data_IF_817616940613
#
_entry.id   IF_817616940613
#
_cell.length_a   1.000
_cell.length_b   1.000
_cell.length_c   1.000
_cell.angle_alpha   90.00
_cell.angle_beta   90.00
_cell.angle_gamma   90.00
#
_symmetry.space_group_name_H-M   'P 1'
#
loop_
_entity.id
_entity.type
_entity.pdbx_description
1 polymer ?
#
# COMPACT_ATOMS: atom_id res chain seq x y z
N UNK A 1 -35.02 -11.13 -13.63
CA UNK A 1 -33.35 -10.81 -12.83
C UNK A 1 -32.55 -11.10 -13.75
N UNK A 2 -31.17 -9.90 -13.62
CA UNK A 2 -29.91 -10.34 -14.43
C UNK A 2 -29.68 -11.16 -13.54
N UNK A 3 -28.75 -12.36 -15.09
CA UNK A 3 -27.77 -14.00 -14.05
C UNK A 3 -27.07 -13.72 -13.04
N UNK A 4 -26.50 -12.09 -12.60
CA UNK A 4 -24.86 -11.81 -11.96
C UNK A 4 -25.76 -10.58 -10.65
N UNK A 5 -27.43 -10.39 -10.28
CA UNK A 5 -28.05 -9.87 -9.21
C UNK A 5 -27.39 -10.24 -7.73
N UNK A 6 -27.31 -9.34 -7.04
CA UNK A 6 -26.86 -9.88 -5.44
C UNK A 6 -27.98 -9.30 -4.73
N UNK A 7 -29.72 -9.75 -4.63
CA UNK A 7 -30.18 -9.57 -3.99
C UNK A 7 -30.53 -9.34 -2.42
N UNK A 8 -29.79 -10.27 -2.02
CA UNK A 8 -29.16 -9.95 -0.23
C UNK A 8 -27.89 -10.36 0.00
N UNK A 9 -27.51 -10.17 1.11
CA UNK A 9 -26.33 -9.94 2.00
C UNK A 9 -25.95 -11.19 2.07
N UNK A 10 -26.87 -12.04 2.29
CA UNK A 10 -25.82 -13.75 1.82
C UNK A 10 -25.63 -14.01 0.23
N UNK A 11 -25.81 -13.38 -0.72
CA UNK A 11 -25.24 -13.13 -2.08
C UNK A 11 -23.77 -12.52 -2.00
N UNK A 12 -23.93 -11.55 -1.28
CA UNK A 12 -23.15 -10.86 -1.40
C UNK A 12 -21.38 -11.43 -0.17
N UNK A 13 -22.11 -11.86 0.69
CA UNK A 13 -21.48 -12.77 1.92
C UNK A 13 -20.73 -14.04 0.84
N UNK A 14 -21.54 -14.82 -0.16
CA UNK A 14 -21.20 -16.16 -0.98
C UNK A 14 -20.04 -15.16 -2.16
N UNK A 15 -20.13 -14.17 -2.14
CA UNK A 15 -19.35 -13.74 -3.45
C UNK A 15 -17.60 -13.42 -3.00
N UNK A 16 -17.87 -12.47 -1.58
CA UNK A 16 -16.72 -12.50 -1.09
C UNK A 16 -15.97 -13.60 -0.76
N UNK A 17 -16.71 -14.65 -0.49
CA UNK A 17 -15.77 -16.07 0.43
C UNK A 17 -15.16 -16.49 -1.08
N UNK A 18 -15.79 -16.43 -2.26
CA UNK A 18 -15.53 -17.26 -3.12
C UNK A 18 -14.61 -16.31 -4.29
N UNK A 19 -14.69 -15.04 -4.22
CA UNK A 19 -13.66 -14.27 -5.19
C UNK A 19 -12.45 -13.44 -3.93
N UNK A 20 -13.05 -13.41 -3.06
CA UNK A 20 -11.94 -12.53 -2.45
C UNK A 20 -10.73 -13.38 -1.54
N UNK A 21 -10.89 -14.30 -1.04
CA UNK A 21 -10.03 -15.80 -0.49
C UNK A 21 -10.23 -16.75 -1.19
N UNK A 22 -9.81 -16.70 -2.29
CA UNK A 22 -8.93 -17.68 -2.68
C UNK A 22 -8.08 -18.78 -1.63
N UNK A 23 -8.57 -19.65 -1.91
CA UNK A 23 -7.58 -20.91 -1.61
C UNK A 23 -7.04 -21.29 -2.43
N UNK A 24 -5.46 -21.03 -2.60
CA UNK A 24 -4.62 -21.48 -3.82
C UNK A 24 -3.23 -22.34 -3.31
N UNK A 25 -2.04 -22.33 -4.54
CA UNK A 25 -1.10 -23.16 -3.86
C UNK A 25 -0.08 -21.93 -3.31
N UNK A 26 0.12 -22.59 -2.09
CA UNK A 26 1.27 -21.60 -1.11
C UNK A 26 2.76 -21.15 -1.79
N UNK A 27 3.12 -19.85 -1.33
CA UNK A 27 3.93 -19.25 -1.64
C UNK A 27 4.09 -18.17 -3.24
N UNK A 28 2.85 -18.28 -3.96
CA UNK A 28 3.08 -16.79 -4.89
C UNK A 28 3.03 -15.54 -4.00
N UNK A 29 4.19 -14.88 -4.83
CA UNK A 29 4.93 -13.28 -4.58
C UNK A 29 4.35 -12.40 -5.76
N UNK A 30 3.75 -11.84 -5.50
CA UNK A 30 4.07 -10.42 -6.22
C UNK A 30 4.04 -9.33 -5.18
N UNK A 31 4.40 -8.09 -6.14
CA UNK A 31 5.14 -6.72 -5.88
C UNK A 31 4.76 -5.52 -6.46
N UNK A 32 4.00 -4.94 -5.77
CA UNK A 32 3.71 -3.50 -6.73
C UNK A 32 4.68 -2.14 -5.96
N UNK A 33 5.56 -1.79 -6.81
CA UNK A 33 6.63 -0.13 -6.23
C UNK A 33 5.87 0.51 -7.01
N UNK A 34 5.51 1.80 -5.98
CA UNK A 34 5.01 2.95 -6.48
C UNK A 34 5.97 4.07 -6.19
N UNK A 35 6.36 4.97 -6.81
CA UNK A 35 7.44 6.28 -6.68
C UNK A 35 6.28 7.79 -7.28
N UNK A 36 6.47 8.47 -6.40
CA UNK A 36 6.82 9.98 -6.95
C UNK A 36 7.67 10.43 -8.07
N UNK A 37 7.35 11.02 -8.98
CA UNK A 37 8.58 11.49 -9.78
C UNK A 37 8.73 12.63 -10.05
N UNK A 38 9.93 13.25 -10.16
CA UNK A 38 10.57 14.64 -10.02
C UNK A 38 11.29 14.65 -11.21
N UNK A 39 11.69 16.01 -11.85
CA UNK A 39 12.68 16.58 -12.72
C UNK A 39 13.80 16.65 -12.11
N UNK A 40 14.66 16.21 -12.77
CA UNK A 40 15.81 16.70 -11.52
C UNK A 40 16.04 18.13 -12.02
N UNK A 41 16.43 19.17 -13.07
CA UNK A 41 15.92 20.65 -13.26
C UNK A 41 15.09 21.03 -12.48
N UNK A 42 13.68 20.98 -12.72
CA UNK A 42 12.62 21.33 -11.77
C UNK A 42 12.15 20.82 -10.41
N UNK A 43 12.39 20.31 -9.83
CA UNK A 43 12.10 19.42 -8.97
C UNK A 43 10.25 20.09 -8.50
N UNK A 44 9.91 21.15 -8.43
CA UNK A 44 9.13 21.01 -7.88
C UNK A 44 7.58 21.53 -8.70
N UNK A 45 8.35 21.42 -9.43
CA UNK A 45 6.99 21.39 -10.77
C UNK A 45 6.49 20.18 -11.04
N UNK A 46 5.14 19.51 -11.14
CA UNK A 46 4.75 18.75 -11.66
C UNK A 46 4.70 18.30 -13.10
N UNK A 47 5.21 16.77 -13.64
CA UNK A 47 5.30 16.43 -14.92
C UNK A 47 3.66 16.18 -15.28
N UNK A 48 3.73 17.07 -16.20
CA UNK A 48 2.59 17.24 -17.71
C UNK A 48 2.72 15.50 -18.00
N UNK A 49 1.24 15.30 -18.24
CA UNK A 49 0.93 13.82 -18.75
C UNK A 49 1.71 13.52 -20.10
N UNK A 50 1.92 14.23 -21.02
CA UNK A 50 2.50 14.04 -22.00
C UNK A 50 3.73 13.52 -22.05
N UNK A 51 4.66 13.94 -20.91
CA UNK A 51 5.80 13.66 -20.76
C UNK A 51 6.07 12.22 -20.34
N UNK A 52 4.74 12.22 -18.84
CA UNK A 52 4.52 10.59 -18.22
C UNK A 52 3.97 9.88 -19.80
N UNK A 53 3.23 9.88 -20.37
CA UNK A 53 2.82 9.12 -21.59
C UNK A 53 3.85 9.19 -22.27
N UNK A 54 4.92 9.49 -22.87
CA UNK A 54 6.54 9.28 -22.68
C UNK A 54 7.01 8.29 -22.34
N UNK A 55 6.99 8.67 -21.09
CA UNK A 55 8.13 8.04 -20.40
C UNK A 55 7.25 6.17 -20.46
N UNK A 56 6.14 6.04 -20.25
CA UNK A 56 5.58 4.76 -19.95
C UNK A 56 5.94 3.80 -21.62
N UNK A 57 5.86 4.92 -22.59
CA UNK A 57 6.36 4.13 -23.98
C UNK A 57 7.67 3.69 -23.90
N UNK A 58 8.60 4.50 -23.39
CA UNK A 58 10.24 4.12 -23.30
C UNK A 58 10.62 2.97 -22.46
N UNK A 59 9.67 3.26 -21.36
CA UNK A 59 9.75 1.91 -20.15
C UNK A 59 9.51 0.59 -20.49
N UNK A 60 8.02 0.84 -21.42
CA UNK A 60 7.63 -0.41 -22.17
C UNK A 60 7.76 -1.21 -23.31
N UNK A 61 8.14 -2.74 -23.21
CA UNK A 61 7.79 -3.50 -22.36
C UNK A 61 9.54 -3.78 -21.34
N UNK A 62 8.66 -4.27 -19.84
CA UNK A 62 9.78 -4.16 -19.17
C UNK A 62 10.22 -5.42 -19.13
N UNK A 63 12.04 -6.08 -18.72
CA UNK A 63 12.67 -6.90 -19.12
C UNK A 63 12.64 -8.07 -18.48
N UNK A 64 11.57 -8.48 -17.09
CA UNK A 64 11.39 -9.13 -16.84
C UNK A 64 9.71 -8.92 -16.98
N UNK A 65 8.74 -8.36 -17.70
CA UNK A 65 7.98 -8.42 -17.79
C UNK A 65 6.86 -7.88 -16.49
N UNK A 66 6.95 -6.94 -15.78
CA UNK A 66 6.27 -6.45 -15.13
C UNK A 66 5.22 -5.05 -15.87
N UNK A 67 3.82 -4.75 -15.36
CA UNK A 67 3.31 -4.09 -16.22
C UNK A 67 3.64 -2.68 -15.43
N UNK A 68 3.68 -1.58 -16.20
CA UNK A 68 3.99 0.05 -15.69
C UNK A 68 2.57 0.39 -16.06
N UNK A 69 2.12 1.34 -14.72
CA UNK A 69 0.80 1.97 -14.51
C UNK A 69 1.01 3.47 -14.28
N UNK A 70 0.14 4.40 -14.50
CA UNK A 70 0.26 5.59 -13.34
C UNK A 70 -1.05 5.94 -12.48
N UNK A 71 -0.80 6.61 -11.60
CA UNK A 71 -1.82 7.08 -10.43
C UNK A 71 -2.12 8.42 -10.61
N UNK A 72 -3.49 8.81 -10.38
CA UNK A 72 -3.89 10.10 -10.65
C UNK A 72 -2.83 11.25 -10.30
N UNK A 73 -2.20 11.03 -9.78
CA UNK A 73 -1.14 12.22 -9.68
C UNK A 73 0.62 12.63 -10.82
N UNK A 74 0.14 11.20 -11.46
CA UNK A 74 1.38 11.06 -12.09
C UNK A 74 2.45 10.44 -10.88
N UNK A 75 2.48 9.28 -10.14
CA UNK A 75 3.16 8.44 -9.80
C UNK A 75 3.14 7.35 -10.48
N UNK A 76 4.60 6.14 -10.55
CA UNK A 76 4.64 5.46 -11.72
C UNK A 76 4.55 4.16 -10.78
N UNK A 77 3.57 3.31 -11.26
CA UNK A 77 3.57 2.00 -10.54
C UNK A 77 4.35 0.76 -10.83
N UNK A 78 5.02 0.36 -10.85
CA UNK A 78 5.64 -1.03 -11.46
C UNK A 78 4.99 -2.12 -10.97
N UNK A 79 4.32 -3.24 -11.36
CA UNK A 79 3.47 -4.20 -10.74
C UNK A 79 4.45 -5.60 -11.34
N UNK A 80 4.84 -6.33 -10.01
CA UNK A 80 5.91 -7.74 -10.91
C UNK A 80 5.11 -8.63 -11.49
N UNK A 81 5.25 -9.72 -12.33
CA UNK A 81 4.58 -10.60 -12.78
C UNK A 81 4.38 -11.46 -10.86
N UNK A 82 3.57 -12.40 -11.24
CA UNK A 82 3.43 -13.30 -9.97
C UNK A 82 4.45 -14.55 -9.67
N UNK A 83 5.03 -14.79 -9.12
CA UNK A 83 6.55 -15.58 -9.40
C UNK A 83 6.09 -16.17 -7.97
N UNK A 84 6.65 -17.63 -8.61
CA UNK A 84 6.39 -18.57 -7.76
C UNK A 84 7.37 -18.61 -6.37
N UNK A 85 7.92 -17.64 -5.98
CA UNK A 85 8.99 -17.87 -5.03
C UNK A 85 9.39 -16.27 -5.05
N UNK A 86 9.79 -15.96 -3.44
CA UNK A 86 10.69 -14.81 -3.12
C UNK A 86 11.70 -14.14 -3.71
N UNK A 87 12.38 -15.12 -4.17
CA UNK A 87 13.86 -14.74 -4.85
C UNK A 87 13.73 -14.53 -6.44
N UNK A 88 12.62 -15.31 -7.20
CA UNK A 88 12.27 -14.50 -8.55
C UNK A 88 11.92 -13.90 -8.28
N UNK A 89 10.84 -13.66 -7.74
CA UNK A 89 9.95 -11.67 -7.54
C UNK A 89 11.53 -10.50 -7.39
N UNK A 90 12.66 -10.83 -6.64
CA UNK A 90 13.11 -10.04 -6.35
C UNK A 90 14.34 -9.72 -7.72
N UNK A 91 14.30 -10.91 -8.00
CA UNK A 91 15.67 -11.15 -8.88
C UNK A 91 15.12 -10.21 -10.51
N UNK A 92 13.39 -10.22 -10.58
CA UNK A 92 12.59 -10.13 -11.72
C UNK A 92 12.68 -8.45 -11.69
N UNK A 93 12.22 -7.72 -10.31
CA UNK A 93 12.19 -6.82 -9.80
C UNK A 93 13.28 -5.78 -10.08
N UNK A 94 14.56 -6.24 -9.85
CA UNK A 94 15.86 -5.93 -9.28
C UNK A 94 16.04 -5.20 -11.47
N UNK A 95 15.94 -6.07 -12.11
CA UNK A 95 15.97 -6.03 -13.13
C UNK A 95 15.81 -4.84 -14.05
N UNK A 96 13.97 -4.82 -13.94
CA UNK A 96 12.88 -4.17 -14.23
C UNK A 96 13.05 -2.61 -13.34
N UNK A 97 13.55 -2.53 -12.16
CA UNK A 97 13.97 -1.11 -11.42
C UNK A 97 15.33 -0.88 -12.00
N UNK A 98 16.24 -1.35 -12.16
CA UNK A 98 17.54 -1.25 -12.60
C UNK A 98 17.20 -0.65 -14.15
N UNK A 99 16.35 -0.79 -15.02
CA UNK A 99 16.12 -0.65 -16.34
C UNK A 99 15.42 0.78 -16.00
N UNK A 100 14.27 0.80 -14.73
CA UNK A 100 13.98 2.28 -14.70
C UNK A 100 14.76 2.49 -14.56
N UNK A 101 15.14 3.03 -13.39
CA UNK A 101 16.49 3.82 -12.87
C UNK A 101 17.15 4.52 -14.14
N UNK A 102 17.90 3.79 -15.29
CA UNK A 102 18.80 4.13 -15.83
C UNK A 102 17.64 5.07 -16.73
N UNK A 103 16.35 4.63 -17.16
CA UNK A 103 15.22 5.21 -18.17
C UNK A 103 15.43 6.54 -17.63
N UNK A 104 14.89 7.15 -16.29
CA UNK A 104 14.96 8.09 -15.64
C UNK A 104 16.07 9.19 -16.01
N UNK A 105 17.11 8.46 -15.50
CA UNK A 105 17.98 9.20 -15.38
C UNK A 105 18.46 9.95 -17.35
N UNK A 106 18.16 9.13 -18.03
CA UNK A 106 18.38 9.48 -19.20
C UNK A 106 17.59 10.47 -19.82
N UNK A 107 16.12 10.80 -18.98
CA UNK A 107 15.22 11.78 -19.07
C UNK A 107 15.38 13.03 -18.27
N UNK A 108 15.64 13.21 -17.98
CA UNK A 108 16.45 14.66 -17.02
C UNK A 108 14.87 14.08 -15.86
N UNK A 109 14.66 12.61 -14.93
CA UNK A 109 14.11 12.46 -14.07
C UNK A 109 14.24 11.86 -12.84
N UNK A 110 14.12 11.64 -11.63
CA UNK A 110 14.60 10.81 -10.76
C UNK A 110 13.20 10.67 -9.79
N UNK A 111 13.17 9.30 -9.86
CA UNK A 111 12.50 8.73 -8.25
C UNK A 111 12.57 9.67 -7.37
N UNK A 112 11.40 9.62 -6.75
CA UNK A 112 11.63 10.18 -4.67
C UNK A 112 11.52 9.21 -3.96
N UNK A 113 12.82 9.05 -2.93
CA UNK A 113 13.19 7.77 -2.15
C UNK A 113 11.88 8.14 -0.70
N UNK A 114 10.43 8.14 -0.92
CA UNK A 114 9.97 9.16 0.19
C UNK A 114 8.54 8.52 -0.34
N UNK A 115 7.81 8.08 0.79
CA UNK A 115 6.63 7.81 0.12
C UNK A 115 5.53 9.10 0.01
N UNK A 116 5.44 9.99 0.53
CA UNK A 116 4.52 11.35 0.35
C UNK A 116 5.59 12.28 -0.14
N UNK A 117 4.64 12.98 -1.14
CA UNK A 117 5.26 14.26 -2.23
C UNK A 117 5.61 15.26 -0.70
N UNK A 118 7.59 16.10 -0.71
CA UNK A 118 7.84 16.12 1.10
C UNK A 118 7.54 17.93 0.05
N UNK A 119 7.33 18.58 -1.23
CA UNK A 119 7.12 19.57 -1.52
C UNK A 119 6.25 20.20 -2.17
N UNK A 120 5.70 19.39 -3.04
CA UNK A 120 4.21 20.23 -4.35
C UNK A 120 2.96 19.46 -3.40
N UNK A 121 2.38 20.84 -3.80
CA UNK A 121 0.99 20.56 -3.56
C UNK A 121 0.12 19.40 -4.53
N UNK A 122 -0.73 18.86 -3.73
CA UNK A 122 -1.70 18.04 -4.21
C UNK A 122 -2.05 18.12 -5.81
N UNK A 123 -1.86 17.55 -6.97
CA UNK A 123 -2.60 17.94 -7.64
C UNK A 123 -3.15 16.41 -8.57
N UNK A 124 -4.27 16.75 -9.32
CA UNK A 124 -4.41 15.25 -10.53
C UNK A 124 -3.71 15.82 -11.76
N UNK A 125 -3.08 14.39 -12.25
CA UNK A 125 -2.18 14.69 -13.65
C UNK A 125 -3.63 13.74 -14.97
N UNK A 126 -3.69 12.55 -14.42
CA UNK A 126 -5.03 11.59 -14.83
C UNK A 126 -6.51 12.46 -14.66
N UNK A 127 -7.17 12.79 -15.70
CA UNK A 127 -8.44 13.12 -15.81
C UNK A 127 -9.47 11.59 -16.28
N UNK A 128 -10.41 10.98 -15.35
CA UNK A 128 -10.84 9.98 -15.98
C UNK A 128 -12.28 10.05 -14.58
N UNK A 129 -13.54 9.41 -15.36
CA UNK A 129 -14.87 9.49 -14.27
C UNK A 129 -14.20 9.12 -13.50
N UNK A 130 -13.75 8.06 -13.26
CA UNK A 130 -13.63 7.22 -11.76
C UNK A 130 -12.58 8.05 -10.54
N UNK A 131 -12.08 8.68 -11.36
CA UNK A 131 -10.50 9.93 -10.60
C UNK A 131 -11.11 11.00 -10.06
N UNK A 132 -12.57 11.29 -11.23
CA UNK A 132 -13.05 12.92 -10.97
C UNK A 132 -14.27 12.47 -9.95
N UNK A 133 -14.87 11.55 -10.01
CA UNK A 133 -16.00 11.07 -8.90
C UNK A 133 -15.21 10.45 -7.56
N UNK A 134 -14.55 9.78 -7.42
CA UNK A 134 -13.44 9.84 -6.32
C UNK A 134 -12.98 11.32 -5.35
N UNK A 135 -12.03 12.31 -6.40
CA UNK A 135 -12.33 13.55 -5.98
C UNK A 135 -13.25 13.82 -5.44
N UNK A 136 -14.50 13.93 -6.02
CA UNK A 136 -15.77 14.76 -5.51
C UNK A 136 -15.65 14.36 -3.98
N UNK A 137 -16.33 13.24 -4.07
CA UNK A 137 -16.48 12.11 -2.89
C UNK A 137 -15.27 12.41 -1.71
N UNK A 138 -14.01 12.73 -1.92
CA UNK A 138 -13.22 12.69 -0.54
C UNK A 138 -13.05 14.38 -0.89
N UNK A 139 -13.64 15.10 -1.56
CA UNK A 139 -13.32 16.91 -1.10
C UNK A 139 -14.32 16.93 -0.34
N UNK A 140 -15.89 16.32 0.25
CA UNK A 140 -16.60 16.87 1.21
C UNK A 140 -15.62 16.63 2.50
N UNK A 141 -14.53 15.68 2.40
CA UNK A 141 -13.47 15.37 3.56
C UNK A 141 -12.42 15.93 4.02
N UNK A 142 -12.41 17.16 3.57
CA UNK A 142 -11.13 17.65 3.57
C UNK A 142 -10.19 17.50 2.75
N UNK A 143 -8.94 17.75 2.71
CA UNK A 143 -7.42 17.52 1.50
C UNK A 143 -7.03 16.00 1.43
N UNK A 144 -6.87 15.38 2.42
CA UNK A 144 -6.34 14.14 2.74
C UNK A 144 -6.65 12.96 1.41
N UNK A 145 -7.44 12.85 1.44
CA UNK A 145 -8.51 12.15 -0.08
C UNK A 145 -7.50 12.61 -1.30
N UNK A 146 -7.52 13.71 -1.55
CA UNK A 146 -6.49 14.05 -2.72
C UNK A 146 -4.98 13.94 -2.71
N UNK A 147 -4.58 14.39 -1.41
CA UNK A 147 -3.17 13.88 -1.33
C UNK A 147 -2.89 12.57 -1.25
N UNK A 148 -3.62 11.54 -0.41
CA UNK A 148 -3.65 10.21 -0.61
C UNK A 148 -3.80 9.86 -2.56
N UNK A 149 -4.22 10.49 -3.10
CA UNK A 149 -4.90 10.17 -4.23
C UNK A 149 -3.55 10.33 -5.55
N UNK A 150 -2.83 11.07 -4.78
CA UNK A 150 -1.88 11.97 -5.44
C UNK A 150 -0.53 12.32 -5.31
N UNK A 151 -0.49 12.16 -3.81
CA UNK A 151 1.11 12.50 -3.45
C UNK A 151 1.60 11.85 -2.58
N UNK A 152 0.93 10.52 -2.52
CA UNK A 152 1.64 8.70 -2.01
C UNK A 152 1.81 8.18 -3.03
N UNK A 153 3.36 7.54 -2.21
CA UNK A 153 3.66 5.88 -2.73
C UNK A 153 3.56 4.94 -1.94
N UNK A 154 3.55 3.59 -2.25
CA UNK A 154 3.65 2.86 -1.60
C UNK A 154 4.78 1.10 -2.06
N UNK A 155 5.15 0.39 -1.19
CA UNK A 155 5.55 -0.47 -1.55
C UNK A 155 3.88 -1.69 -1.00
N UNK A 156 3.76 -2.20 -1.99
CA UNK A 156 2.36 -3.17 -1.99
C UNK A 156 3.07 -4.51 -1.90
N UNK A 157 2.50 -5.71 -1.19
CA UNK A 157 2.89 -7.06 -1.40
C UNK A 157 1.71 -7.87 -0.83
N UNK A 158 1.72 -8.81 -2.19
CA UNK A 158 0.41 -9.44 -2.89
C UNK A 158 1.09 -10.97 -2.42
N UNK A 159 0.20 -11.31 -1.12
CA UNK A 159 0.62 -13.15 -0.51
C UNK A 159 -0.49 -13.83 -0.86
N UNK A 160 -0.25 -15.26 -1.34
CA UNK A 160 -1.34 -15.99 -1.30
C UNK A 160 -2.13 -16.23 -0.04
N UNK A 161 -3.75 -15.81 -0.13
CA UNK A 161 -4.62 -15.67 0.73
C UNK A 161 -4.42 -16.96 2.19
N UNK A 162 -4.19 -18.58 0.92
CA UNK A 162 -4.01 -19.46 2.30
C UNK A 162 -4.58 -20.96 1.64
N UNK A 163 -4.51 -22.14 2.21
CA UNK A 163 -4.02 -23.27 1.38
C UNK A 163 -5.81 -23.50 2.05
N UNK A 164 -6.28 -23.39 2.76
CA UNK A 164 -7.85 -23.54 3.64
C UNK A 164 -8.03 -22.41 4.28
N UNK A 165 -9.58 -22.73 4.74
CA UNK A 165 -10.03 -21.50 5.69
C UNK A 165 -9.26 -21.26 7.02
N UNK A 166 -8.50 -22.58 7.87
CA UNK A 166 -7.64 -21.54 8.68
C UNK A 166 -6.78 -21.19 8.84
N UNK A 167 -6.22 -21.64 7.68
CA UNK A 167 -4.59 -20.95 7.46
C UNK A 167 -5.06 -19.38 6.31
N UNK A 168 -6.18 -19.44 5.79
CA UNK A 168 -6.76 -18.32 5.61
C UNK A 168 -6.81 -16.57 7.02
N UNK A 169 -7.63 -17.14 7.84
CA UNK A 169 -7.54 -16.94 9.30
C UNK A 169 -6.66 -16.56 9.99
N UNK A 170 -6.08 -17.79 9.95
CA UNK A 170 -4.02 -17.28 10.50
C UNK A 170 -3.17 -16.06 9.77
N UNK A 171 -3.34 -15.98 8.50
CA UNK A 171 -2.50 -15.17 7.63
C UNK A 171 -3.19 -13.59 7.20
N UNK A 172 -4.35 -14.13 7.72
CA UNK A 172 -5.29 -12.57 7.86
C UNK A 172 -4.75 -11.56 9.12
N UNK A 173 -5.69 -12.42 10.25
CA UNK A 173 -4.76 -12.22 11.49
C UNK A 173 -3.85 -11.50 11.89
N UNK A 174 -2.54 -12.54 11.83
CA UNK A 174 -1.10 -12.14 11.54
C UNK A 174 -0.94 -10.86 10.46
N UNK A 175 -0.81 -10.35 9.49
CA UNK A 175 -0.94 -9.25 8.44
C UNK A 175 -1.51 -8.36 9.76
N UNK A 176 -2.36 -8.03 9.50
CA UNK A 176 -3.18 -7.26 10.91
C UNK A 176 -2.74 -6.84 12.31
N UNK A 177 -1.81 -7.83 12.76
CA UNK A 177 -1.64 -8.08 14.24
C UNK A 177 0.16 -7.24 13.73
N UNK A 178 1.13 -7.96 13.06
CA UNK A 178 2.36 -6.84 12.54
C UNK A 178 2.00 -5.61 12.03
N UNK A 179 0.97 -5.58 11.58
CA UNK A 179 1.00 -4.19 10.49
C UNK A 179 1.66 -2.80 11.46
N UNK A 180 0.83 -2.67 12.56
CA UNK A 180 1.76 -1.07 13.42
C UNK A 180 3.24 -1.38 13.31
N UNK A 181 3.95 -2.44 13.59
CA UNK A 181 5.06 -2.56 13.94
C UNK A 181 6.00 -2.17 12.61
N UNK A 182 5.30 -2.83 11.67
CA UNK A 182 6.17 -2.68 10.13
C UNK A 182 5.68 -1.40 9.47
N UNK A 183 4.58 -0.59 9.85
CA UNK A 183 4.54 0.70 9.74
C UNK A 183 5.22 1.26 10.69
N UNK A 184 5.96 1.40 11.63
CA UNK A 184 6.98 2.05 12.43
C UNK A 184 8.42 1.90 11.80
N UNK A 185 8.07 0.24 10.88
CA UNK A 185 9.59 0.04 10.59
C UNK A 185 10.11 0.74 9.73
N UNK A 186 9.14 0.66 8.64
CA UNK A 186 9.25 1.06 7.18
C UNK A 186 8.79 2.66 6.89
N UNK A 187 8.48 3.38 7.96
CA UNK A 187 8.04 5.09 7.96
C UNK A 187 9.03 5.28 7.11
N UNK A 188 8.94 6.42 6.26
CA UNK A 188 9.39 7.01 5.22
C UNK A 188 8.84 8.16 4.53
N UNK A 189 8.03 9.21 5.49
CA UNK A 189 7.29 10.32 4.74
C UNK A 189 7.49 11.81 6.17
N UNK A 190 8.38 12.03 6.12
CA UNK A 190 8.24 12.98 7.60
C UNK A 190 7.94 14.02 7.13
N UNK A 191 7.95 14.39 5.69
CA UNK A 191 7.34 15.89 5.08
C UNK A 191 6.26 16.02 4.31
N UNK A 192 5.78 16.77 4.26
CA UNK A 192 4.69 17.43 3.57
C UNK A 192 4.88 18.80 3.53
N UNK A 193 4.25 19.25 2.05
CA UNK A 193 4.14 20.95 1.88
C UNK A 193 5.40 21.47 2.26
N UNK A 194 6.77 21.32 2.46
CA UNK A 194 8.09 21.92 2.38
C UNK A 194 8.54 21.64 3.97
N UNK A 195 7.22 21.26 5.24
CA UNK A 195 8.00 21.32 6.80
C UNK A 195 7.69 19.85 6.93
N UNK A 196 8.71 19.76 8.06
CA UNK A 196 8.66 18.70 9.01
C UNK A 196 7.46 18.24 9.40
N UNK A 197 6.96 17.52 9.67
CA UNK A 197 5.70 17.00 9.72
C UNK A 197 5.57 16.56 11.21
N UNK A 198 6.39 15.84 12.35
CA UNK A 198 6.52 15.59 13.37
C UNK A 198 6.08 13.81 13.79
N UNK A 199 5.59 13.24 12.39
CA UNK A 199 5.30 11.85 12.18
C UNK A 199 6.15 11.25 11.22
N UNK A 200 6.87 10.27 11.83
CA UNK A 200 7.34 9.22 10.77
C UNK A 200 6.85 8.84 9.69
N UNK A 201 5.92 8.64 9.58
CA UNK A 201 5.25 8.15 8.27
C UNK A 201 3.71 9.22 8.27
N UNK A 202 4.00 10.34 7.22
CA UNK A 202 2.78 10.93 7.29
C UNK A 202 1.87 10.73 6.33
N UNK A 203 2.16 9.54 5.09
CA UNK A 203 1.80 8.92 4.34
C UNK A 203 0.63 8.40 5.19
N UNK A 204 0.86 7.37 6.34
CA UNK A 204 -0.28 6.60 6.81
C UNK A 204 -1.10 7.68 8.12
N UNK A 205 -0.30 8.97 8.22
CA UNK A 205 -1.91 10.10 8.83
C UNK A 205 -2.92 10.20 7.82
N UNK A 206 -2.09 10.68 6.48
CA UNK A 206 -3.27 11.20 5.42
C UNK A 206 -4.13 9.52 5.04
N UNK A 207 -4.04 8.40 5.50
CA UNK A 207 -4.84 7.91 4.89
C UNK A 207 -5.64 7.54 6.46
N UNK A 208 -5.05 7.70 8.01
CA UNK A 208 -6.00 7.59 9.05
C UNK A 208 -7.00 8.57 8.66
N UNK A 209 -6.55 9.86 8.64
CA UNK A 209 -7.59 11.26 8.05
C UNK A 209 -8.56 10.98 6.98
N UNK A 210 -8.48 10.46 5.90
CA UNK A 210 -9.05 10.28 4.99
C UNK A 210 -10.63 9.91 5.01
N UNK A 211 -11.00 8.91 5.45
CA UNK A 211 -12.32 8.19 5.59
C UNK A 211 -11.66 6.97 6.42
N UNK A 212 -12.79 6.84 7.67
CA UNK A 212 -12.88 5.98 8.28
C UNK A 212 -13.35 4.63 7.91
N UNK A 213 -14.28 4.70 7.22
CA UNK A 213 -14.90 3.98 6.75
C UNK A 213 -14.39 2.97 5.46
N UNK A 214 -13.59 3.54 4.60
CA UNK A 214 -12.29 3.17 3.86
C UNK A 214 -11.42 2.60 4.26
N UNK A 215 -10.73 2.80 5.47
CA UNK A 215 -9.16 2.38 5.78
C UNK A 215 -8.91 1.71 6.94
N UNK A 216 -10.72 1.43 7.72
CA UNK A 216 -10.68 0.33 9.04
C UNK A 216 -9.75 -0.40 8.54
N UNK A 217 -8.96 -1.58 9.48
CA UNK A 217 -9.07 -2.57 9.55
C UNK A 217 -10.21 -3.84 10.05
N UNK A 218 -10.64 -4.46 8.96
CA UNK A 218 -12.34 -5.44 8.92
C UNK A 218 -11.94 -6.09 10.41
N UNK A 219 -12.75 -6.09 11.41
CA UNK A 219 -12.39 -6.57 12.64
C UNK A 219 -13.40 -7.92 12.61
N UNK A 220 -12.84 -8.87 13.15
CA UNK A 220 -13.73 -10.47 13.61
C UNK A 220 -12.82 -11.41 13.11
N UNK A 221 -13.08 -12.46 13.93
CA UNK A 221 -12.11 -13.86 13.83
C UNK A 221 -12.55 -14.38 12.36
N UNK A 222 -13.76 -14.40 11.50
CA UNK A 222 -13.75 -14.79 10.58
C UNK A 222 -13.22 -13.75 9.27
N UNK A 223 -12.26 -13.99 8.27
CA UNK A 223 -12.20 -12.86 7.56
C UNK A 223 -12.84 -12.61 6.72
N UNK A 224 -13.94 -13.38 5.92
CA UNK A 224 -15.07 -13.51 4.93
C UNK A 224 -16.40 -12.65 5.50
N UNK A 225 -16.51 -12.61 6.41
CA UNK A 225 -17.62 -12.38 7.52
C UNK A 225 -17.32 -10.69 7.72
N UNK A 226 -15.89 -10.57 7.89
CA UNK A 226 -15.25 -9.32 8.85
C UNK A 226 -15.68 -8.15 7.46
N UNK A 227 -15.17 -9.05 6.37
CA UNK A 227 -15.06 -8.39 4.87
C UNK A 227 -16.08 -7.84 3.75
N UNK A 228 -17.04 -8.72 4.81
CA UNK A 228 -18.36 -8.38 4.02
C UNK A 228 -18.84 -7.07 4.52
N UNK A 229 -19.26 -7.62 5.75
CA UNK A 229 -19.62 -6.47 7.09
C UNK A 229 -19.17 -5.00 6.32
N UNK A 230 -17.91 -5.18 6.64
CA UNK A 230 -16.71 -4.05 6.29
C UNK A 230 -17.48 -3.18 4.51
N UNK A 231 -17.55 -4.04 3.68
CA UNK A 231 -17.93 -4.10 2.50
C UNK A 231 -19.19 -3.02 2.24
N UNK A 232 -20.01 -4.40 2.89
CA UNK A 232 -21.59 -3.61 3.03
C UNK A 232 -21.67 -2.05 3.41
N UNK A 233 -21.14 -2.12 4.75
CA UNK A 233 -21.54 -0.82 5.50
C UNK A 233 -20.79 0.59 4.96
N UNK A 234 -19.87 0.22 4.22
CA UNK A 234 -18.80 1.27 3.17
C UNK A 234 -19.95 2.09 3.00
N UNK A 235 -20.05 3.15 2.54
CA UNK A 235 -20.52 4.19 1.82
C UNK A 235 -20.41 3.78 0.16
N UNK A 236 -21.62 4.10 -0.79
CA UNK A 236 -21.03 3.75 -2.33
C UNK A 236 -20.34 5.24 -2.62
N UNK A 237 -18.92 5.04 -3.07
CA UNK A 237 -18.01 5.94 -3.51
C UNK A 237 -18.76 6.52 -5.04
N UNK A 238 -19.33 5.83 -5.94
CA UNK A 238 -19.39 6.00 -7.52
C UNK A 238 -20.46 4.99 -7.72
N UNK A 239 -21.66 5.05 -8.65
CA UNK A 239 -22.18 4.03 -9.36
C UNK A 239 -21.82 4.13 -10.89
N UNK A 240 -21.29 3.27 -11.46
CA UNK A 240 -21.63 3.64 -13.34
C UNK A 240 -22.19 3.69 -13.70
N UNK A 241 -23.61 3.00 -13.19
CA UNK A 241 -24.79 2.98 -13.82
C UNK A 241 -25.24 4.36 -13.72
N UNK A 242 -24.81 5.53 -13.49
CA UNK A 242 -25.03 7.01 -13.17
C UNK A 242 -24.50 7.92 -14.17
N UNK A 243 -25.12 8.53 -15.24
CA UNK A 243 -24.23 9.45 -15.69
C UNK A 243 -22.61 10.12 -15.14
N UNK A 244 -23.12 11.05 -14.41
CA UNK A 244 -22.16 11.54 -13.68
C UNK A 244 -21.07 10.54 -12.88
N UNK A 245 -21.39 9.44 -12.65
CA UNK A 245 -20.87 8.42 -11.61
C UNK A 245 -21.11 8.66 -9.85
N UNK A 246 -22.05 9.67 -9.84
CA UNK A 246 -21.79 10.47 -8.38
C UNK A 246 -23.23 9.80 -7.54
N UNK A 247 -22.39 8.66 -6.31
CA UNK A 247 -23.59 8.73 -5.69
C UNK A 247 -24.13 9.27 -4.50
N UNK A 248 -24.73 9.00 -3.90
CA UNK A 248 -25.79 9.87 -3.03
C UNK A 248 -24.67 9.65 -1.22
N UNK A 249 -24.39 10.98 -1.04
CA UNK A 249 -23.87 10.98 0.69
C UNK A 249 -24.49 10.12 1.55
N UNK A 250 -23.40 9.53 1.79
CA UNK A 250 -24.11 8.54 3.23
C UNK A 250 -24.62 7.11 2.41
N UNK A 251 -24.75 7.06 0.96
CA UNK A 251 -26.06 5.67 0.96
C UNK A 251 -24.62 4.21 0.89
N UNK A 252 -24.77 3.47 1.57
CA UNK A 252 -23.87 2.03 1.43
C UNK A 252 -24.30 1.39 0.89
N UNK A 253 -23.53 0.04 0.55
CA UNK A 253 -24.12 -0.98 -0.54
C UNK A 253 -25.17 -1.47 0.43
N UNK A 254 -25.00 -1.69 1.50
CA UNK A 254 -25.86 -2.25 2.21
C UNK A 254 -27.52 -1.59 1.63
N UNK A 255 -27.33 -0.25 1.92
CA UNK A 255 -28.82 0.10 1.20
C UNK A 255 -29.28 -0.09 -0.03
N UNK A 256 -28.47 -0.53 -0.94
CA UNK A 256 -28.41 -0.68 -2.13
C UNK A 256 -28.85 -1.93 -2.08
N UNK A 257 -28.15 -3.05 -1.64
CA UNK A 257 -28.52 -4.43 -1.24
C UNK A 257 -29.79 -4.50 -0.88
N UNK A 258 -30.56 -3.65 0.01
CA UNK A 258 -31.79 -3.75 0.70
C UNK A 258 -32.80 -2.66 -0.36
N UNK A 259 -32.36 -2.35 -1.78
CA UNK A 259 -32.91 -1.87 -2.29
C UNK A 259 -33.67 -0.22 -2.34
N UNK A 260 -33.08 0.38 -0.86
CA UNK A 260 -33.10 1.80 -0.19
C UNK A 260 -33.02 2.71 -1.76
N UNK A 261 -33.94 3.30 -1.85
CA UNK A 261 -33.22 4.62 -3.11
C UNK A 261 -34.07 4.50 -4.22
N UNK A 262 -34.95 3.35 -4.19
CA UNK A 262 -35.11 2.24 -5.84
C UNK A 262 -34.28 2.18 -6.72
N UNK A 263 -32.98 2.06 -6.69
CA UNK A 263 -31.95 1.34 -7.31
C UNK A 263 -32.30 -0.06 -7.82
N UNK A 264 -32.28 -0.35 -9.20
CA UNK A 264 -32.46 -1.60 -9.28
C UNK A 264 -31.10 -2.61 -8.20
N UNK A 265 -31.15 -3.55 -8.07
CA UNK A 265 -30.26 -4.26 -7.05
C UNK A 265 -29.03 -4.26 -7.61
N UNK A 266 -27.83 -4.17 -6.65
CA UNK A 266 -26.37 -4.44 -7.29
C UNK A 266 -26.34 -5.91 -7.84
N UNK A 267 -24.93 -5.84 -8.71
CA UNK A 267 -24.59 -6.88 -9.35
C UNK A 267 -23.48 -6.67 -8.99
N UNK A 268 -22.81 -8.53 -9.20
CA UNK A 268 -21.57 -8.79 -9.21
C UNK A 268 -20.37 -7.92 -9.28
N UNK A 269 -20.53 -7.36 -10.59
CA UNK A 269 -20.18 -5.95 -11.25
C UNK A 269 -19.94 -4.97 -10.52
N UNK A 270 -21.32 -4.51 -9.76
CA UNK A 270 -20.93 -3.06 -9.02
C UNK A 270 -20.50 -3.52 -7.55
N UNK A 271 -19.92 -4.67 -7.22
CA UNK A 271 -19.66 -5.43 -5.88
C UNK A 271 -17.94 -5.39 -6.33
N UNK A 272 -17.93 -5.94 -7.19
CA UNK A 272 -16.31 -5.96 -7.59
C UNK A 272 -15.90 -4.37 -7.88
N UNK A 273 -16.52 -3.69 -8.53
CA UNK A 273 -16.25 -1.99 -8.36
C UNK A 273 -16.29 -1.19 -6.94
N UNK A 274 -16.97 -1.40 -6.33
CA UNK A 274 -17.11 -0.91 -4.91
C UNK A 274 -15.99 -1.63 -3.95
N UNK A 275 -15.63 -2.50 -3.95
CA UNK A 275 -14.48 -3.36 -3.82
C UNK A 275 -12.51 -2.79 -3.86
N UNK A 276 -12.93 -2.26 -4.79
CA UNK A 276 -11.83 -1.53 -5.35
C UNK A 276 -11.60 0.11 -4.83
N UNK A 277 -12.69 0.36 -4.29
CA UNK A 277 -12.62 1.97 -3.61
C UNK A 277 -12.74 1.47 -2.11
N UNK A 278 -12.24 0.70 -1.29
CA UNK A 278 -11.55 0.15 -0.42
C UNK A 278 -10.25 0.54 0.17
N UNK A 279 -9.53 1.01 1.15
CA UNK A 279 -8.50 1.03 0.66
C UNK A 279 -7.73 0.68 2.40
N UNK A 280 -8.02 -0.48 3.05
CA UNK A 280 -7.60 -1.15 4.10
C UNK A 280 -6.32 -1.50 4.19
N UNK A 281 -5.46 -1.64 5.56
CA UNK A 281 -4.38 -1.56 5.98
C UNK A 281 -4.30 -3.11 4.54
N UNK A 282 -5.10 -4.43 5.17
CA UNK A 282 -5.12 -5.95 4.20
C UNK A 282 -6.20 -5.75 3.07
N UNK A 283 -5.99 -6.05 1.98
CA UNK A 283 -7.27 -5.93 1.49
C UNK A 283 -7.18 -7.20 0.53
N UNK A 284 -8.33 -7.99 0.50
CA UNK A 284 -8.68 -9.69 -0.14
C UNK A 284 -8.60 -9.01 -1.83
N UNK A 285 -8.49 -9.54 -2.52
CA UNK A 285 -8.72 -9.67 -3.80
C UNK A 285 -8.50 -10.77 -4.55
N UNK A 286 -8.37 -12.35 -3.67
CA UNK A 286 -7.97 -13.37 -3.88
C UNK A 286 -7.04 -14.12 -3.75
N UNK A 287 -6.21 -12.95 -3.54
CA UNK A 287 -5.06 -12.88 -2.62
C UNK A 287 -4.90 -11.86 -1.30
N UNK A 288 -4.01 -11.97 -0.83
CA UNK A 288 -3.47 -11.05 0.54
C UNK A 288 -2.97 -10.02 -0.06
N UNK A 289 -3.64 -8.42 -0.46
CA UNK A 289 -2.70 -7.06 -0.79
C UNK A 289 -2.18 -6.37 0.96
N UNK A 290 -1.15 -6.22 1.32
CA UNK A 290 -0.68 -5.58 2.36
C UNK A 290 0.21 -4.30 1.57
N UNK A 291 -0.87 -3.13 2.27
CA UNK A 291 -1.03 -1.98 1.77
C UNK A 291 -0.54 -0.87 2.73
N UNK A 292 -0.05 -0.83 3.66
CA UNK A 292 0.42 -0.32 4.82
C UNK A 292 1.81 0.25 4.68
N UNK A 293 2.52 -0.23 4.06
CA UNK A 293 4.13 -0.15 3.59
C UNK A 293 4.62 0.99 3.19
N UNK A 294 5.31 2.15 3.37
CA UNK A 294 5.67 3.17 3.04
C UNK A 294 6.57 3.03 1.69
N UNK A 295 6.12 3.46 0.29
CA UNK A 295 7.59 3.18 -0.46
C UNK A 295 8.86 3.26 0.09
N UNK A 296 9.79 2.69 -0.29
CA UNK A 296 11.44 2.81 0.14
C UNK A 296 12.12 3.45 -0.53
N UNK A 297 13.09 3.89 -0.05
CA UNK A 297 14.71 3.88 -0.94
C UNK A 297 14.87 2.80 -1.44
N UNK A 298 15.24 3.04 -2.79
CA UNK A 298 15.69 1.66 -4.23
C UNK A 298 16.45 0.74 -3.16
N UNK A 299 17.23 0.70 -2.47
CA UNK A 299 17.90 -0.60 -2.04
C UNK A 299 17.54 -0.72 -0.80
N UNK A 300 16.20 -0.81 -0.54
CA UNK A 300 15.51 -0.87 0.73
C UNK A 300 14.12 -2.06 0.32
N UNK A 301 13.84 -1.30 -0.90
CA UNK A 301 12.35 -1.63 -1.04
C UNK A 301 12.06 -3.42 -1.20
N UNK A 302 13.30 -4.47 -1.30
CA UNK A 302 13.23 -5.42 -1.35
C UNK A 302 13.27 -5.85 0.31
N UNK A 303 13.39 -5.49 1.49
CA UNK A 303 13.14 -5.96 2.64
C UNK A 303 11.36 -6.23 2.92
N UNK A 304 11.13 -5.08 3.04
CA UNK A 304 9.56 -5.74 3.20
C UNK A 304 8.80 -6.72 2.72
N UNK A 305 8.63 -7.08 1.81
CA UNK A 305 7.98 -8.27 1.27
C UNK A 305 9.26 -9.48 1.59
N UNK A 306 10.51 -9.34 1.90
CA UNK A 306 11.29 -10.98 2.00
C UNK A 306 10.35 -10.51 3.68
N UNK A 307 10.44 -9.77 4.92
CA UNK A 307 9.89 -9.58 5.92
C UNK A 307 8.62 -10.32 6.17
N UNK A 308 7.60 -9.77 4.97
CA UNK A 308 5.82 -10.69 5.53
C UNK A 308 5.93 -11.93 4.54
N UNK A 309 6.63 -12.19 3.50
CA UNK A 309 6.56 -13.50 2.81
C UNK A 309 7.11 -14.26 4.00
N UNK A 310 7.91 -14.29 4.59
CA UNK A 310 9.14 -15.21 5.68
C UNK A 310 8.03 -15.31 6.59
N UNK A 311 7.01 -13.97 7.10
CA UNK A 311 6.08 -14.20 8.67
C UNK A 311 4.97 -15.13 8.00
N UNK A 312 4.62 -14.71 6.68
CA UNK A 312 3.26 -15.30 6.32
C UNK A 312 3.81 -17.25 5.96
N UNK A 313 4.72 -17.31 5.54
CA UNK A 313 5.26 -19.02 4.97
C UNK A 313 5.40 -19.46 5.59
N UNK A 314 6.19 -19.08 6.53
CA UNK A 314 6.99 -20.03 7.77
C UNK A 314 6.10 -20.59 9.47
N UNK A 315 5.54 -21.07 9.24
CA UNK A 315 4.37 -21.47 10.54
C UNK A 315 5.22 -21.11 12.09
N UNK A 316 6.16 -21.36 12.11
CA UNK A 316 7.01 -20.90 13.35
C UNK A 316 7.34 -19.13 14.06
N UNK A 317 7.74 -18.69 12.69
CA UNK A 317 7.86 -17.29 12.39
C UNK A 317 6.17 -16.19 12.23
N UNK A 318 5.10 -17.44 12.26
CA UNK A 318 4.01 -16.65 12.06
C UNK A 318 3.44 -17.07 14.16
N UNK A 319 4.14 -18.13 14.74
CA UNK A 319 3.84 -18.16 15.93
C UNK A 319 4.50 -17.00 17.06
N UNK A 320 5.55 -17.12 16.41
CA UNK A 320 7.01 -15.92 16.71
C UNK A 320 6.21 -15.10 17.52
N UNK A 321 5.76 -14.22 16.87
CA UNK A 321 5.24 -12.87 16.40
C UNK A 321 3.91 -12.81 16.41
N UNK A 322 3.16 -13.52 16.45
CA UNK A 322 1.87 -13.56 17.43
C UNK A 322 1.60 -13.71 18.67
N UNK A 323 2.90 -14.18 19.45
CA UNK A 323 2.64 -14.11 20.72
C UNK A 323 3.81 -12.58 21.29
N UNK A 324 4.55 -12.14 20.65
CA UNK A 324 5.28 -10.94 20.49
C UNK A 324 4.18 -10.14 20.25
N UNK A 325 3.01 -9.69 18.94
CA UNK A 325 2.08 -8.45 19.64
C UNK A 325 1.00 -8.76 20.40
N UNK A 326 0.58 -9.61 20.41
CA UNK A 326 -0.55 -10.29 21.78
C UNK A 326 0.12 -9.51 23.01
N UNK A 327 1.49 -9.65 23.17
CA UNK A 327 2.25 -8.92 24.75
C UNK A 327 2.55 -7.96 24.59
N UNK A 328 2.17 -6.98 23.05
CA UNK A 328 2.35 -5.40 23.35
C UNK A 328 1.25 -4.72 22.10
N UNK A 329 0.12 -4.70 22.87
CA UNK A 329 -0.86 -3.57 22.19
C UNK A 329 -0.17 -2.20 21.51
N UNK A 330 -0.43 -2.40 19.70
CA UNK A 330 -0.21 -1.04 19.11
C UNK A 330 -0.90 -0.64 18.25
N UNK A 331 -1.21 0.56 18.58
CA UNK A 331 -1.57 1.53 17.70
C UNK A 331 -1.30 1.87 16.17
N UNK A 332 -2.01 2.01 15.27
CA UNK A 332 -1.33 2.52 13.75
C UNK A 332 -1.01 3.84 13.68
N UNK A 333 -1.93 4.60 14.71
CA UNK A 333 -1.56 5.66 14.60
C UNK A 333 -0.18 6.40 15.40
N UNK A 334 -0.12 5.68 16.17
CA UNK A 334 1.24 5.60 17.25
C UNK A 334 2.89 5.40 16.32
N UNK A 335 2.25 3.97 16.02
CA UNK A 335 3.35 3.63 15.02
C UNK A 335 3.47 4.38 13.80
N UNK A 336 2.54 5.27 13.02
CA UNK A 336 2.77 6.41 11.58
C UNK A 336 3.51 7.41 12.52
N UNK A 337 3.27 7.62 13.70
CA UNK A 337 3.35 9.41 14.31
C UNK A 337 4.84 9.14 15.08
N UNK A 338 5.39 7.97 15.74
CA UNK A 338 6.68 7.64 16.93
C UNK A 338 7.11 6.63 16.20
N UNK A 339 6.99 6.09 15.41
CA UNK A 339 7.91 4.99 14.42
C UNK A 339 8.64 4.01 15.36
N UNK A 340 9.92 3.73 15.40
CA UNK A 340 10.34 2.55 16.26
C UNK A 340 10.74 3.60 17.27
N UNK A 341 10.94 4.44 17.54
CA UNK A 341 11.35 5.16 19.15
C UNK A 341 10.25 4.84 20.22
N UNK A 342 8.89 4.14 19.72
CA UNK A 342 8.05 3.32 20.95
C UNK A 342 8.61 2.44 21.31
N UNK A 343 9.39 2.17 22.29
CA UNK A 343 9.71 0.69 22.88
C UNK A 343 8.37 -0.10 22.56
N UNK A 344 7.85 -0.39 22.69
CA UNK A 344 6.86 -1.49 22.53
C UNK A 344 6.67 -2.10 20.71
N UNK A 345 6.38 -0.80 19.98
CA UNK A 345 6.40 -1.42 18.40
C UNK A 345 8.16 -1.95 18.19
N UNK A 346 9.12 -1.04 18.62
CA UNK A 346 10.64 -1.34 18.66
C UNK A 346 10.76 -2.76 18.81
N UNK A 347 10.02 -3.41 19.82
CA UNK A 347 10.14 -4.79 20.46
C UNK A 347 9.54 -6.02 19.29
N UNK A 348 8.39 -5.50 19.28
CA UNK A 348 7.40 -6.15 18.10
C UNK A 348 8.56 -6.75 16.71
N UNK A 349 8.44 -5.24 16.54
CA UNK A 349 9.30 -5.08 14.89
C UNK A 349 10.40 -5.95 15.40
N UNK A 350 11.37 -5.87 15.83
CA UNK A 350 13.23 -6.96 15.94
C UNK A 350 12.68 -7.82 16.22
N UNK A 351 11.07 -8.80 16.68
CA UNK A 351 10.98 -10.04 16.57
C UNK A 351 10.63 -9.85 15.22
N UNK A 352 9.59 -9.39 14.61
CA UNK A 352 9.17 -9.91 13.44
C UNK A 352 10.64 -9.99 12.70
N UNK A 353 11.81 -8.89 12.35
CA UNK A 353 12.73 -9.51 11.63
C UNK A 353 13.93 -10.71 12.05
N UNK A 354 13.53 -10.94 13.38
CA UNK A 354 14.24 -12.01 13.36
C UNK A 354 13.66 -13.10 13.32
N UNK A 355 12.12 -13.29 13.46
CA UNK A 355 11.69 -14.11 12.95
C UNK A 355 11.64 -14.69 11.53
N UNK A 356 11.86 -13.48 11.06
CA UNK A 356 11.97 -13.75 9.86
C UNK A 356 13.54 -14.19 8.75
N UNK A 357 14.35 -13.77 9.41
CA UNK A 357 15.54 -13.92 9.58
C UNK A 357 16.38 -15.47 9.92
N UNK A 358 15.59 -15.84 10.48
CA UNK A 358 14.95 -17.61 11.22
C UNK A 358 14.70 -18.31 9.88
N UNK A 359 13.26 -17.62 9.24
CA UNK A 359 12.59 -18.33 8.15
C UNK A 359 13.49 -18.40 6.89
N UNK A 360 14.11 -17.25 6.47
CA UNK A 360 14.33 -16.84 5.07
C UNK A 360 15.16 -18.43 4.62
N UNK A 361 15.96 -18.74 5.37
CA UNK A 361 17.00 -19.58 4.90
C UNK A 361 16.23 -21.47 4.61
N UNK A 362 15.13 -21.18 5.53
CA UNK A 362 14.06 -22.94 5.55
C UNK A 362 13.14 -22.66 4.27
N UNK A 363 12.78 -21.02 3.61
CA UNK A 363 12.03 -20.94 2.38
C UNK A 363 12.63 -21.06 1.27
N UNK A 364 14.47 -21.42 1.51
CA UNK A 364 15.01 -21.80 -0.14
C UNK A 364 15.83 -19.71 -0.28
N UNK A 365 15.68 -18.74 0.34
CA UNK A 365 15.61 -17.67 -0.18
C UNK A 365 17.02 -17.10 -0.17
N UNK A 366 17.30 -16.80 -1.24
CA UNK A 366 19.25 -16.21 -1.46
C UNK A 366 19.79 -15.13 -0.42
N UNK A 367 21.22 -16.25 -0.08
CA UNK A 367 21.81 -14.94 0.88
C UNK A 367 22.49 -14.12 0.83
N UNK A 368 22.45 -13.44 -0.61
CA UNK A 368 21.91 -11.74 -0.47
C UNK A 368 20.83 -11.35 -0.24
N UNK A 369 19.41 -11.48 -0.55
CA UNK A 369 18.46 -10.78 0.06
C UNK A 369 18.62 -10.67 1.89
N UNK A 370 19.10 -12.14 2.29
CA UNK A 370 19.24 -12.10 3.60
C UNK A 370 19.95 -11.44 4.19
N UNK A 371 21.43 -11.10 3.89
CA UNK A 371 22.00 -10.13 3.56
C UNK A 371 21.20 -8.59 4.12
N UNK A 372 20.17 -8.46 3.03
CA UNK A 372 19.88 -7.06 2.48
C UNK A 372 18.90 -6.45 4.03
N UNK A 373 18.31 -7.90 4.71
CA UNK A 373 16.92 -7.79 5.62
C UNK A 373 17.75 -7.58 7.16
N UNK A 374 19.31 -8.29 7.17
CA UNK A 374 20.07 -8.11 8.23
C UNK A 374 20.51 -6.86 8.52
N UNK A 375 21.15 -6.39 7.07
CA UNK A 375 21.70 -4.71 7.01
C UNK A 375 20.28 -3.74 7.77
N UNK A 376 19.01 -4.22 7.25
CA UNK A 376 18.15 -3.04 7.57
C UNK A 376 17.79 -3.44 9.07
N UNK A 377 18.10 -4.62 9.37
CA UNK A 377 17.73 -4.67 10.92
C UNK A 377 18.78 -3.84 11.92
N UNK A 378 19.83 -3.81 11.63
CA UNK A 378 21.06 -3.44 12.13
C UNK A 378 21.00 -2.13 11.93
N UNK A 379 20.89 -1.63 10.71
CA UNK A 379 21.10 -0.03 10.42
C UNK A 379 19.70 0.54 11.19
N UNK A 380 18.53 0.19 11.14
CA UNK A 380 17.32 0.63 11.45
C UNK A 380 16.30 0.11 12.61
N UNK A 381 16.03 -0.75 12.25
CA UNK A 381 15.20 -1.35 13.08
C UNK A 381 15.82 -1.46 15.19
N UNK A 382 17.04 -2.68 15.19
CA UNK A 382 17.74 -2.49 16.62
C UNK A 382 17.78 -1.28 16.91
N UNK A 383 18.21 0.07 16.42
CA UNK A 383 18.83 0.96 17.03
C UNK A 383 17.50 2.16 17.15
N UNK A 384 16.03 1.47 16.44
CA UNK A 384 14.54 2.63 16.89
C UNK A 384 14.61 3.80 16.40
N UNK A 385 15.29 3.14 14.81
CA UNK A 385 15.24 4.21 13.83
C UNK A 385 14.21 3.53 12.45
N UNK A 386 14.04 4.15 11.31
CA UNK A 386 13.63 4.22 10.37
C UNK A 386 14.00 4.88 8.96
N UNK A 387 13.78 4.38 8.07
CA UNK A 387 14.35 5.52 6.54
C UNK A 387 14.25 7.13 6.62
N UNK A 388 13.05 7.22 7.59
CA UNK A 388 12.48 8.81 7.32
C UNK A 388 13.44 9.39 8.42
N UNK A 389 14.15 8.29 9.22
CA UNK A 389 15.25 9.53 10.01
C UNK A 389 16.64 9.64 9.29
N UNK A 390 16.48 8.93 8.53
CA UNK A 390 18.00 9.15 7.44
C UNK A 390 17.62 10.07 6.37
N UNK A 391 16.40 10.37 6.11
CA UNK A 391 15.89 11.25 4.89
C UNK A 391 16.04 12.53 5.88
N UNK A 392 15.48 12.84 7.30
CA UNK A 392 15.82 14.06 8.00
C UNK A 392 17.12 14.55 8.11
N UNK A 393 17.93 13.65 7.98
CA UNK A 393 19.60 14.12 8.56
C UNK A 393 20.21 14.51 7.30
N UNK A 394 19.52 13.42 5.76
CA UNK A 394 20.11 14.19 4.60
C UNK A 394 19.64 15.41 4.65
N UNK A 395 18.25 15.98 4.65
CA UNK A 395 17.81 17.73 4.47
C UNK A 395 18.48 18.08 5.59
N UNK A 396 19.60 17.89 6.33
CA UNK A 396 20.31 19.02 6.74
C UNK A 396 21.52 19.42 6.42
N UNK A 397 21.47 18.66 5.19
CA UNK A 397 22.58 18.57 4.32
C UNK A 397 22.79 19.78 3.24
N UNK A 398 23.42 20.18 2.32
CA UNK A 398 23.49 21.16 1.76
C UNK A 398 22.36 20.38 -0.11
N UNK A 399 22.11 19.75 0.00
CA UNK A 399 21.44 19.02 -1.45
C UNK A 399 19.92 19.16 -1.31
N UNK A 400 19.14 18.86 0.35
CA UNK A 400 18.24 19.04 0.65
C UNK A 400 17.54 20.69 0.98
N UNK A 401 18.71 21.56 1.12
CA UNK A 401 17.94 22.70 1.64
C UNK A 401 17.58 23.64 0.18
N UNK A 402 18.23 22.78 -1.23
CA UNK A 402 17.30 23.07 -2.41
C UNK A 402 16.16 22.99 -3.02
N UNK A 403 15.75 22.07 -1.80
CA UNK A 403 14.25 21.23 -2.39
C UNK A 403 13.16 22.20 -1.13
N UNK A 404 14.06 22.30 -0.30
CA UNK A 404 13.02 23.38 0.96
C UNK A 404 13.42 24.81 -0.04
N UNK A 405 14.25 25.28 -0.28
CA UNK A 405 14.46 26.74 -0.26
C UNK A 405 13.22 27.60 -2.03
N UNK A 406 13.07 26.51 -1.99
CA UNK A 406 11.95 26.78 -2.94
C UNK A 406 10.77 26.59 -2.69
N UNK A 407 10.15 25.96 -1.72
CA UNK A 407 9.07 26.13 -1.25
C UNK A 407 8.90 27.42 -0.15
N UNK A 408 9.68 28.11 0.12
CA UNK A 408 9.54 29.62 1.20
C UNK A 408 9.80 30.61 0.10
N UNK A 409 9.29 30.82 -0.71
CA UNK A 409 9.31 31.71 -1.77
C UNK A 409 8.31 31.51 -2.98
N UNK A 410 7.14 30.51 -2.89
CA UNK A 410 5.87 30.44 -3.55
C UNK A 410 4.85 30.77 -2.21
#
# INVERSE_FOLDING_TARGET
MSENALPDETSVHAYVGMICFKNGPPHHVGVELEWLLASTSHPDHHLPLSRLDDLVRVLAPMPAGSRITLEPGGQLELSSPVADDLSRCWRDLERDTGRLTRILAEHDLTALPVALDPSRSPQRVLHTPRYDAMQHYFDRRGESGLTMMTGTAAVQINLDAGTDAVDVARRWSLLHAVGPALVAAFANSPMHRGRVTGWKSTRQRVLLTMDPTRRSAPRGPDPVTAWTEYALDAPVMMCRRLGDWLASPGFTFRDWVAGVAGFAAPTEDDLAYHLTTLFPPVRPRGWLEVRYVDAQPRQWWPVPPAVLSALVADPIAADTVREATAAAPTSWEMAARQGLTDPALRRVAVRCFEAALSALPRLGVEPALITLVTDYLERFVIRGRCPADDFLVDLSGSAARRILSAAEHS
#
